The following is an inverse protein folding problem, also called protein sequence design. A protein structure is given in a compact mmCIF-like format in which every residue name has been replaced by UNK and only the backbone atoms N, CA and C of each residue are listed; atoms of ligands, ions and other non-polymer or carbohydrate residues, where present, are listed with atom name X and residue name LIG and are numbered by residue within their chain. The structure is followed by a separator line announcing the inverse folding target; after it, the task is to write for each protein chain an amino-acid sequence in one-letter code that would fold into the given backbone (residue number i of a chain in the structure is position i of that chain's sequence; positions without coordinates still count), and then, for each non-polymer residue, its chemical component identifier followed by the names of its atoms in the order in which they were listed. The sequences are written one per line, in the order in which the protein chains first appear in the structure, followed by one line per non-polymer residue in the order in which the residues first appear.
data_IF_303326609815
#
_entry.id   IF_303326609815
#
_cell.length_a   1.000
_cell.length_b   1.000
_cell.length_c   1.000
_cell.angle_alpha   90.00
_cell.angle_beta   90.00
_cell.angle_gamma   90.00
#
_symmetry.space_group_name_H-M   'P 1'
#
loop_
_entity.id
_entity.type
_entity.pdbx_description
1 polymer ?
#
# COMPACT_ATOMS: atom_id res chain seq x y z
N UNK A 1 35.10 37.23 13.13
CA UNK A 1 34.89 36.69 14.03
C UNK A 1 36.42 36.53 14.75
N UNK A 2 37.36 36.78 16.40
CA UNK A 2 38.08 36.06 15.77
C UNK A 2 38.24 35.11 16.66
N UNK A 3 38.42 33.61 16.02
CA UNK A 3 38.85 32.67 16.07
C UNK A 3 39.78 32.51 17.30
N UNK A 4 38.97 32.11 18.60
CA UNK A 4 39.54 31.13 19.63
C UNK A 4 40.66 30.11 19.20
N UNK A 5 41.46 30.00 19.73
CA UNK A 5 42.51 28.64 19.57
C UNK A 5 43.06 28.49 20.66
N UNK A 6 42.86 27.23 21.47
CA UNK A 6 43.48 26.56 22.33
C UNK A 6 44.95 26.37 22.37
N UNK A 7 45.54 26.78 23.36
CA UNK A 7 46.96 27.11 23.65
C UNK A 7 47.49 26.01 24.36
N UNK A 8 48.29 24.95 23.94
CA UNK A 8 48.86 23.73 25.07
C UNK A 8 50.21 24.10 24.95
N UNK A 9 50.67 23.84 26.55
CA UNK A 9 52.18 23.66 26.32
C UNK A 9 52.83 22.40 26.07
N UNK A 10 54.14 22.66 25.67
CA UNK A 10 54.60 20.95 25.63
C UNK A 10 54.93 20.23 26.63
N UNK A 11 54.78 19.11 26.11
CA UNK A 11 55.28 17.81 26.95
C UNK A 11 56.59 17.93 28.00
N UNK A 12 56.33 18.39 29.04
CA UNK A 12 57.73 18.07 29.95
C UNK A 12 57.82 16.96 30.33
N UNK A 13 58.14 15.97 29.84
CA UNK A 13 58.81 14.34 30.08
C UNK A 13 59.81 14.34 31.30
N UNK A 14 59.68 14.07 32.69
CA UNK A 14 60.08 13.92 33.62
C UNK A 14 60.74 12.43 33.36
N UNK A 15 61.84 11.87 33.18
CA UNK A 15 63.01 11.29 33.68
C UNK A 15 62.76 10.54 34.57
N UNK A 16 62.19 8.72 34.62
CA UNK A 16 61.77 7.70 35.46
C UNK A 16 62.57 7.30 35.92
N UNK A 17 63.91 6.89 36.67
CA UNK A 17 65.03 5.97 37.07
C UNK A 17 64.61 5.36 38.08
N UNK A 18 65.41 4.55 38.02
CA UNK A 18 65.80 3.34 39.48
C UNK A 18 66.92 3.73 40.14
N UNK A 19 67.26 4.53 40.73
CA UNK A 19 69.16 5.30 40.89
C UNK A 19 69.50 3.99 41.47
N UNK A 20 69.48 3.51 42.22
CA UNK A 20 70.00 1.86 42.61
C UNK A 20 69.61 0.74 42.29
N UNK A 21 69.41 0.79 40.55
CA UNK A 21 69.00 -0.25 39.77
C UNK A 21 70.24 -1.75 39.70
N UNK A 22 71.19 -1.64 39.32
CA UNK A 22 72.73 -2.18 40.02
C UNK A 22 72.94 -2.86 41.17
N UNK A 23 72.74 -2.15 42.16
CA UNK A 23 72.40 -2.94 43.68
C UNK A 23 71.31 -3.39 44.09
N UNK A 24 70.62 -3.33 43.39
CA UNK A 24 68.88 -3.85 44.11
C UNK A 24 69.08 -5.42 43.03
N UNK A 25 69.29 -5.19 41.78
CA UNK A 25 69.91 -6.36 40.64
C UNK A 25 70.36 -7.22 41.34
N UNK A 26 71.62 -7.09 42.45
CA UNK A 26 72.87 -7.67 42.31
C UNK A 26 71.80 -8.13 43.90
N UNK A 27 71.81 -7.73 44.79
CA UNK A 27 71.05 -8.18 45.70
C UNK A 27 70.09 -8.88 45.45
N UNK A 28 68.97 -8.81 44.43
CA UNK A 28 68.45 -9.71 44.39
C UNK A 28 68.32 -10.80 43.89
N UNK A 29 69.52 -10.90 42.70
CA UNK A 29 70.90 -12.57 42.27
C UNK A 29 70.84 -12.74 43.44
N UNK A 30 71.66 -12.44 44.61
CA UNK A 30 72.76 -13.02 45.82
C UNK A 30 71.25 -14.03 46.12
N UNK A 31 70.24 -13.39 46.66
CA UNK A 31 69.42 -13.83 47.38
C UNK A 31 68.61 -15.29 46.41
N UNK A 32 68.29 -14.69 45.32
CA UNK A 32 67.73 -15.83 44.31
C UNK A 32 69.12 -17.32 44.41
N UNK A 33 70.06 -17.00 44.03
CA UNK A 33 71.00 -17.75 44.21
C UNK A 33 71.21 -19.00 45.30
N UNK A 34 71.17 -17.94 46.57
CA UNK A 34 71.09 -18.56 47.82
C UNK A 34 70.05 -19.39 48.24
N UNK A 35 68.86 -19.19 47.95
CA UNK A 35 67.85 -20.12 47.98
C UNK A 35 67.77 -21.25 47.08
N UNK A 36 68.15 -20.52 45.91
CA UNK A 36 68.36 -21.96 44.63
C UNK A 36 69.16 -23.22 45.06
N UNK A 37 69.97 -22.73 46.24
CA UNK A 37 70.86 -24.20 46.41
C UNK A 37 71.06 -24.22 48.27
N UNK A 38 69.81 -23.87 48.46
CA UNK A 38 69.34 -24.31 49.86
C UNK A 38 68.48 -25.12 49.64
N UNK A 39 68.94 -26.26 50.66
CA UNK A 39 68.41 -27.73 51.08
C UNK A 39 67.73 -27.64 52.63
N UNK A 40 66.54 -27.40 52.45
CA UNK A 40 65.64 -27.33 53.86
C UNK A 40 65.17 -28.82 54.44
N UNK A 41 65.95 -28.85 55.57
CA UNK A 41 65.60 -29.80 56.38
C UNK A 41 64.26 -29.94 57.25
N UNK A 42 63.62 -31.07 57.91
CA UNK A 42 62.29 -30.79 58.85
C UNK A 42 62.16 -29.41 59.91
N UNK A 43 62.92 -29.42 60.42
CA UNK A 43 63.28 -28.71 61.43
C UNK A 43 63.36 -27.02 60.77
N UNK A 44 63.67 -26.96 59.55
CA UNK A 44 64.33 -25.31 58.86
C UNK A 44 63.01 -24.93 58.98
N UNK A 45 61.88 -26.11 58.51
CA UNK A 45 60.46 -25.21 57.87
C UNK A 45 60.09 -23.77 58.37
N UNK A 46 60.35 -24.01 59.17
CA UNK A 46 60.31 -21.72 59.91
C UNK A 46 60.88 -21.44 59.17
N UNK A 47 62.41 -21.42 58.81
CA UNK A 47 62.98 -20.79 57.65
C UNK A 47 63.13 -20.08 56.49
N UNK A 48 62.18 -21.59 56.51
CA UNK A 48 61.87 -21.66 54.95
C UNK A 48 60.60 -20.68 54.59
N UNK A 49 60.00 -20.57 56.06
CA UNK A 49 58.41 -19.84 55.32
C UNK A 49 58.92 -18.31 55.43
N UNK A 50 60.18 -17.92 56.48
CA UNK A 50 60.04 -16.41 56.48
C UNK A 50 61.06 -15.84 55.22
N UNK A 51 62.07 -16.76 55.11
CA UNK A 51 62.64 -16.41 53.33
C UNK A 51 61.26 -16.11 52.33
N UNK A 52 60.83 -17.17 52.16
CA UNK A 52 59.73 -17.18 51.08
C UNK A 52 58.63 -15.86 51.39
N UNK A 53 58.82 -15.43 53.14
CA UNK A 53 57.73 -14.36 53.39
C UNK A 53 58.49 -13.07 52.86
N UNK A 54 60.01 -13.09 53.27
CA UNK A 54 60.66 -12.20 53.13
C UNK A 54 60.75 -11.68 51.31
N UNK A 55 61.00 -13.01 50.52
CA UNK A 55 60.84 -12.97 48.92
C UNK A 55 59.82 -12.19 48.65
N UNK A 56 58.25 -12.69 48.71
CA UNK A 56 56.98 -11.80 48.69
C UNK A 56 56.98 -10.49 48.92
N UNK A 57 57.63 -9.96 50.02
CA UNK A 57 57.65 -8.33 50.25
C UNK A 57 58.14 -7.61 49.38
N UNK A 58 59.66 -7.98 48.95
CA UNK A 58 60.34 -7.80 48.29
C UNK A 58 59.95 -7.03 46.68
N UNK A 59 59.13 -8.90 46.19
CA UNK A 59 58.66 -8.60 44.70
C UNK A 59 57.46 -7.62 45.32
N UNK A 60 56.25 -7.55 46.40
CA UNK A 60 55.57 -6.84 46.45
C UNK A 60 55.76 -5.28 46.75
N UNK A 61 57.31 -4.77 47.20
CA UNK A 61 57.75 -3.39 46.92
C UNK A 61 57.61 -3.57 45.57
N UNK A 62 58.47 -3.74 44.91
CA UNK A 62 58.43 -3.47 43.32
C UNK A 62 57.43 -3.01 42.27
N UNK A 63 56.83 -3.82 42.74
CA UNK A 63 55.07 -3.46 42.25
C UNK A 63 54.53 -2.68 42.59
N UNK A 64 54.13 -2.41 43.63
CA UNK A 64 53.96 -1.10 44.22
C UNK A 64 54.39 0.36 44.27
N UNK A 65 55.82 0.29 44.12
CA UNK A 65 56.66 1.39 43.77
C UNK A 65 56.09 1.36 42.31
N UNK A 66 56.00 0.45 41.48
CA UNK A 66 55.74 0.97 39.94
C UNK A 66 54.34 1.17 39.76
N UNK A 67 53.28 0.97 40.35
CA UNK A 67 51.92 1.75 40.57
C UNK A 67 52.21 2.75 41.60
N UNK A 68 52.90 3.05 42.64
CA UNK A 68 52.81 4.47 42.93
C UNK A 68 53.38 5.52 41.40
N UNK A 69 54.32 5.19 41.10
CA UNK A 69 55.08 6.20 40.30
C UNK A 69 54.75 6.15 39.00
N UNK A 70 53.75 5.15 38.70
CA UNK A 70 52.82 5.32 37.58
C UNK A 70 51.90 6.34 37.78
N UNK A 71 50.85 6.20 38.66
CA UNK A 71 50.06 6.72 39.44
C UNK A 71 50.48 8.87 39.16
N UNK A 72 51.87 8.99 39.72
CA UNK A 72 52.29 9.96 39.63
C UNK A 72 52.33 10.98 38.59
N UNK A 73 53.12 9.63 37.49
CA UNK A 73 53.56 10.16 36.52
C UNK A 73 51.82 10.35 35.54
N UNK A 74 51.37 9.70 35.85
CA UNK A 74 49.74 9.69 34.61
C UNK A 74 49.30 11.08 35.46
N UNK A 75 49.17 11.57 36.86
CA UNK A 75 48.19 12.75 37.31
C UNK A 75 48.30 13.70 36.45
N UNK A 76 49.24 14.45 35.94
CA UNK A 76 49.16 15.65 35.65
C UNK A 76 48.93 15.54 34.05
N UNK A 77 48.92 13.98 33.34
CA UNK A 77 48.38 13.79 31.99
C UNK A 77 46.38 13.77 32.28
N UNK A 78 46.05 12.95 34.02
CA UNK A 78 44.87 12.66 34.09
C UNK A 78 43.93 14.28 33.92
N UNK A 79 44.89 14.93 34.64
CA UNK A 79 44.20 16.59 35.10
C UNK A 79 43.91 17.48 33.81
N UNK A 80 44.86 17.41 32.97
CA UNK A 80 44.68 17.85 32.01
C UNK A 80 43.69 17.36 30.94
N UNK A 81 43.68 15.94 30.76
CA UNK A 81 42.54 15.26 30.18
C UNK A 81 40.87 15.55 30.82
N UNK A 82 41.22 15.59 32.26
CA UNK A 82 39.97 16.27 32.57
C UNK A 82 39.45 17.72 32.39
N UNK A 83 40.68 18.66 32.33
CA UNK A 83 40.47 20.01 31.59
C UNK A 83 39.85 19.93 30.47
N UNK A 84 40.88 19.19 29.08
CA UNK A 84 39.77 19.13 28.22
C UNK A 84 39.05 18.72 28.16
N UNK A 85 38.37 18.24 29.23
CA UNK A 85 36.62 17.60 28.94
C UNK A 85 35.91 18.15 29.52
N UNK A 86 36.02 19.17 30.63
CA UNK A 86 35.43 20.25 30.75
C UNK A 86 35.15 21.69 30.21
N UNK A 87 36.10 22.12 28.54
CA UNK A 87 36.11 22.59 28.14
C UNK A 87 35.16 22.29 27.23
N UNK A 88 35.41 21.03 26.53
CA UNK A 88 34.72 20.15 25.75
C UNK A 88 32.97 20.39 25.92
N UNK A 89 32.75 19.60 27.33
CA UNK A 89 31.42 19.97 28.21
C UNK A 89 30.36 21.08 27.73
N UNK A 90 31.74 22.40 28.35
CA UNK A 90 30.81 23.46 28.51
C UNK A 90 30.71 24.24 27.05
N UNK A 91 31.27 23.36 25.92
CA UNK A 91 31.36 24.03 24.26
C UNK A 91 29.59 23.11 23.94
N UNK A 92 29.95 21.62 24.04
CA UNK A 92 28.46 21.02 23.89
C UNK A 92 26.93 21.12 24.57
N UNK A 93 27.19 22.30 25.95
CA UNK A 93 26.06 22.80 26.89
C UNK A 93 25.77 23.97 25.93
N UNK A 94 26.61 24.81 25.41
CA UNK A 94 26.38 25.94 24.68
C UNK A 94 25.35 25.33 23.15
N UNK A 95 26.14 24.64 22.38
CA UNK A 95 25.43 24.14 21.26
C UNK A 95 24.31 23.52 22.01
N UNK A 96 23.71 22.67 22.43
CA UNK A 96 22.41 22.08 23.09
C UNK A 96 21.68 23.34 23.17
N UNK A 97 22.03 23.95 23.84
CA UNK A 97 21.36 25.83 24.37
C UNK A 97 21.12 26.08 22.64
N UNK A 98 21.79 26.30 22.08
CA UNK A 98 21.37 27.00 20.74
C UNK A 98 20.33 26.38 20.05
N UNK A 99 20.68 24.79 19.66
CA UNK A 99 20.01 23.90 19.42
C UNK A 99 18.50 24.27 19.77
N UNK A 100 18.34 24.06 20.82
CA UNK A 100 17.00 24.42 21.53
C UNK A 100 16.32 25.22 21.21
N UNK A 101 17.33 26.67 21.24
CA UNK A 101 16.29 27.70 21.16
C UNK A 101 16.08 28.15 19.73
N UNK A 102 16.88 27.69 18.60
CA UNK A 102 16.95 27.51 16.88
C UNK A 102 15.40 26.87 16.78
N UNK A 103 15.74 25.42 17.23
CA UNK A 103 14.27 24.71 17.07
C UNK A 103 12.45 25.22 17.85
N UNK A 104 12.96 25.94 18.70
CA UNK A 104 11.83 26.19 19.91
C UNK A 104 11.28 28.00 18.64
N UNK A 105 12.58 28.32 17.97
CA UNK A 105 12.09 29.61 17.57
C UNK A 105 11.78 29.15 15.93
N UNK A 106 11.60 28.33 15.30
CA UNK A 106 11.39 27.33 14.17
C UNK A 106 9.74 26.97 14.54
N UNK A 107 9.66 25.87 15.51
CA UNK A 107 8.84 25.71 16.00
C UNK A 107 7.19 27.28 16.04
N UNK A 108 7.77 27.89 17.14
CA UNK A 108 7.20 29.58 16.89
C UNK A 108 6.56 30.11 15.95
N UNK A 109 7.74 29.85 14.82
CA UNK A 109 7.33 30.64 13.64
C UNK A 109 6.36 29.49 13.11
N UNK A 110 6.62 28.46 12.86
CA UNK A 110 5.70 27.41 12.27
C UNK A 110 4.41 27.82 12.97
N UNK A 111 4.23 27.73 14.07
CA UNK A 111 2.58 27.89 14.43
C UNK A 111 1.98 29.39 14.30
N UNK A 112 2.75 29.95 14.45
CA UNK A 112 2.46 31.93 14.19
C UNK A 112 1.76 31.92 12.07
N UNK A 113 2.99 31.22 11.62
CA UNK A 113 2.43 31.16 10.36
C UNK A 113 0.79 30.13 10.05
N UNK A 114 0.86 28.81 10.85
CA UNK A 114 -0.28 27.84 10.69
C UNK A 114 -1.58 28.67 11.60
N UNK A 115 -1.52 29.60 12.65
CA UNK A 115 -2.79 30.49 13.12
C UNK A 115 -3.23 31.78 11.88
N UNK A 116 -1.71 31.99 11.18
CA UNK A 116 -2.30 33.20 9.94
C UNK A 116 -2.68 33.21 8.73
N UNK A 117 -2.47 31.38 8.64
CA UNK A 117 -2.74 30.18 7.24
C UNK A 117 -4.11 29.88 7.92
N UNK A 118 -4.70 30.04 8.77
CA UNK A 118 -6.11 29.72 9.85
C UNK A 118 -7.00 30.78 9.23
N UNK A 119 -6.37 31.54 9.57
CA UNK A 119 -6.94 33.07 9.94
C UNK A 119 -7.65 33.54 8.33
N UNK A 120 -6.44 33.37 7.28
CA UNK A 120 -6.60 33.86 5.94
C UNK A 120 -7.84 32.87 5.08
N UNK A 121 -7.64 31.36 5.49
CA UNK A 121 -8.59 30.47 5.43
C UNK A 121 -10.08 31.00 5.52
N UNK A 122 -10.48 31.62 7.03
CA UNK A 122 -11.65 32.00 7.38
C UNK A 122 -11.68 33.37 6.60
N UNK A 123 -10.66 34.32 6.16
CA UNK A 123 -11.20 35.14 5.60
C UNK A 123 -11.65 35.29 3.65
N UNK A 124 -10.81 34.19 3.06
CA UNK A 124 -11.23 33.98 2.01
C UNK A 124 -12.26 33.44 1.53
N UNK A 125 -13.24 32.63 2.51
CA UNK A 125 -14.49 32.51 2.74
C UNK A 125 -14.77 31.14 1.78
N UNK A 126 -13.99 30.11 2.16
CA UNK A 126 -14.57 28.45 1.30
C UNK A 126 -16.04 28.23 1.68
N UNK A 127 -16.44 27.41 1.00
CA UNK A 127 -17.48 26.51 0.85
C UNK A 127 -17.28 25.61 2.09
N UNK A 128 -18.89 25.15 3.11
CA UNK A 128 -18.58 24.69 4.15
C UNK A 128 -18.00 23.28 3.83
N UNK A 129 -18.20 22.25 3.09
CA UNK A 129 -17.27 21.04 2.80
C UNK A 129 -15.85 20.88 2.97
N UNK A 130 -15.41 22.32 2.47
CA UNK A 130 -13.65 22.77 2.32
C UNK A 130 -13.28 22.93 4.10
N UNK A 131 -12.14 21.81 4.20
CA UNK A 131 -12.02 22.08 5.43
C UNK A 131 -9.97 22.22 5.02
N UNK A 132 -9.65 23.07 5.89
CA UNK A 132 -7.99 23.66 5.63
C UNK A 132 -7.31 22.32 5.73
N UNK A 133 -7.66 21.09 6.04
CA UNK A 133 -6.78 20.00 6.10
C UNK A 133 -6.55 19.27 4.70
N UNK A 134 -7.91 19.50 4.11
CA UNK A 134 -8.06 19.25 2.24
C UNK A 134 -7.34 20.22 1.50
N UNK A 135 -6.53 20.88 1.45
CA UNK A 135 -6.33 22.17 0.55
C UNK A 135 -4.95 22.14 1.07
N UNK A 136 -4.72 22.50 2.10
CA UNK A 136 -2.90 23.00 2.90
C UNK A 136 -1.99 22.12 1.82
N UNK A 137 -0.96 22.72 1.64
CA UNK A 137 0.24 22.10 1.31
C UNK A 137 1.41 21.52 2.17
N UNK A 138 1.62 21.10 2.75
CA UNK A 138 2.52 20.75 3.78
C UNK A 138 3.86 22.36 3.66
N UNK A 139 4.51 22.49 2.41
CA UNK A 139 5.30 23.77 2.03
C UNK A 139 5.02 24.68 2.75
N UNK A 140 3.82 25.15 2.78
CA UNK A 140 3.14 25.93 3.15
C UNK A 140 3.79 26.90 4.55
N UNK A 141 4.30 26.01 5.51
CA UNK A 141 4.92 26.37 6.77
C UNK A 141 6.83 26.29 6.47
N UNK A 142 6.86 26.33 5.30
CA UNK A 142 8.45 26.50 5.21
C UNK A 142 9.30 28.03 5.03
N UNK A 143 9.98 28.29 5.75
CA UNK A 143 10.29 29.54 5.62
C UNK A 143 10.34 30.80 4.48
N UNK A 144 10.41 29.81 3.46
CA UNK A 144 10.51 29.80 1.90
C UNK A 144 9.59 30.79 1.58
N UNK A 145 8.02 30.14 1.84
CA UNK A 145 6.81 30.23 1.12
C UNK A 145 5.91 31.63 1.71
N UNK A 146 6.40 32.71 0.86
CA UNK A 146 4.84 33.03 1.72
C UNK A 146 3.98 33.83 1.96
N UNK A 147 3.29 34.76 2.93
CA UNK A 147 1.86 34.33 3.03
C UNK A 147 0.96 34.94 1.54
N UNK A 148 1.40 35.77 1.02
CA UNK A 148 1.21 35.75 -0.11
C UNK A 148 0.64 34.84 -1.44
N UNK A 149 1.58 34.25 -1.50
CA UNK A 149 2.05 32.96 -2.04
C UNK A 149 0.95 31.93 -1.59
N UNK A 150 0.49 32.05 -0.55
CA UNK A 150 -0.50 30.74 -0.14
C UNK A 150 -1.67 31.35 0.09
N UNK A 151 -2.13 32.93 -0.08
CA UNK A 151 -3.20 33.59 -0.49
C UNK A 151 -3.59 32.89 -2.09
N UNK A 152 -2.82 33.51 -2.82
CA UNK A 152 -2.74 33.22 -3.93
C UNK A 152 -3.34 31.85 -4.61
N UNK A 153 -2.37 30.58 -4.28
CA UNK A 153 -2.95 29.10 -3.67
C UNK A 153 -4.01 28.80 -3.52
N UNK A 154 -4.61 29.25 -2.22
CA UNK A 154 -6.02 29.21 -1.99
C UNK A 154 -6.94 29.97 -2.87
N UNK A 155 -6.49 30.82 -3.56
CA UNK A 155 -7.68 31.54 -4.20
C UNK A 155 -7.82 30.70 -5.51
N UNK A 156 -6.49 29.51 -6.14
CA UNK A 156 -6.87 29.15 -7.21
C UNK A 156 -7.94 27.95 -7.04
N UNK A 157 -7.47 27.46 -5.48
CA UNK A 157 -8.36 26.26 -4.78
C UNK A 157 -9.67 26.64 -5.14
N UNK A 158 -9.91 27.44 -4.52
CA UNK A 158 -11.43 28.25 -4.72
C UNK A 158 -11.88 28.14 -5.59
N UNK A 159 -11.32 28.84 -6.78
CA UNK A 159 -11.70 28.66 -7.93
C UNK A 159 -11.95 27.02 -8.33
N UNK A 160 -11.17 26.23 -8.48
CA UNK A 160 -10.87 24.86 -8.79
C UNK A 160 -12.23 24.21 -8.79
N UNK A 161 -12.56 24.46 -7.09
CA UNK A 161 -13.20 23.64 -6.25
C UNK A 161 -14.72 24.15 -6.90
N UNK A 162 -14.96 25.50 -6.51
CA UNK A 162 -16.04 26.39 -7.62
C UNK A 162 -16.80 25.73 -8.78
N UNK A 163 -15.74 25.92 -9.73
CA UNK A 163 -15.79 25.55 -11.05
C UNK A 163 -16.29 23.56 -11.17
N UNK A 164 -15.36 22.89 -9.90
CA UNK A 164 -16.10 22.14 -10.26
C UNK A 164 -16.76 21.43 -9.57
N UNK A 165 -17.83 22.05 -9.00
CA UNK A 165 -18.98 21.85 -8.22
C UNK A 165 -19.78 22.19 -9.67
N UNK A 166 -19.65 23.50 -10.09
CA UNK A 166 -20.41 23.83 -10.94
C UNK A 166 -20.36 22.69 -12.24
N UNK A 167 -19.46 22.13 -12.78
CA UNK A 167 -19.48 21.28 -13.94
C UNK A 167 -20.45 19.88 -13.63
N UNK A 168 -19.97 19.60 -12.25
CA UNK A 168 -20.70 18.06 -11.37
C UNK A 168 -22.53 18.39 -11.46
N UNK A 169 -22.64 19.75 -11.35
CA UNK A 169 -23.96 20.27 -10.95
C UNK A 169 -24.52 20.55 -12.68
N UNK A 170 -24.06 20.09 -13.64
CA UNK A 170 -24.42 20.47 -14.73
C UNK A 170 -24.22 19.27 -16.04
N UNK A 171 -23.88 18.08 -14.89
CA UNK A 171 -24.16 16.72 -15.82
C UNK A 171 -25.66 16.38 -15.71
N UNK A 172 -26.02 15.48 -16.86
CA UNK A 172 -27.05 15.26 -17.35
C UNK A 172 -27.76 13.85 -16.67
N UNK A 173 -27.01 13.24 -16.05
CA UNK A 173 -27.29 12.25 -14.88
C UNK A 173 -26.30 12.11 -13.99
N UNK A 174 -27.04 11.33 -12.72
CA UNK A 174 -26.31 11.64 -11.72
C UNK A 174 -25.47 12.64 -10.94
N UNK A 175 -25.43 13.86 -11.32
CA UNK A 175 -24.88 14.72 -11.00
C UNK A 175 -24.72 15.74 -9.71
N UNK A 176 -25.94 15.08 -8.94
CA UNK A 176 -25.88 15.57 -7.28
C UNK A 176 -24.80 14.49 -6.66
N UNK A 177 -25.20 13.32 -6.80
CA UNK A 177 -24.21 12.21 -6.30
C UNK A 177 -22.75 12.40 -6.68
N UNK A 178 -21.82 12.30 -7.79
CA UNK A 178 -21.16 12.85 -8.27
C UNK A 178 -20.37 14.04 -7.23
N UNK A 179 -21.39 15.09 -7.01
CA UNK A 179 -21.38 16.43 -6.39
C UNK A 179 -21.08 15.77 -5.32
N UNK A 180 -21.69 15.31 -4.43
CA UNK A 180 -21.48 14.91 -3.21
C UNK A 180 -20.49 14.01 -2.66
N UNK A 181 -19.96 13.05 -3.57
CA UNK A 181 -18.68 12.62 -3.90
C UNK A 181 -17.36 13.81 -3.78
N UNK A 182 -17.77 15.10 -5.33
CA UNK A 182 -16.40 15.75 -4.68
C UNK A 182 -16.37 16.12 -3.67
N UNK A 183 -17.56 16.79 -2.41
CA UNK A 183 -17.30 17.46 -1.52
C UNK A 183 -16.61 16.77 -0.38
N UNK A 184 -16.99 15.38 -0.71
CA UNK A 184 -15.82 14.87 0.04
C UNK A 184 -14.43 14.56 -0.53
N UNK A 185 -14.22 14.29 -1.64
CA UNK A 185 -13.02 14.07 -1.74
C UNK A 185 -11.95 15.16 -2.25
N UNK A 186 -12.70 16.45 -3.13
CA UNK A 186 -12.08 17.22 -3.83
C UNK A 186 -11.53 16.88 -4.51
N UNK A 187 -11.92 15.96 -5.60
CA UNK A 187 -11.01 15.14 -6.55
C UNK A 187 -12.38 14.68 -7.66
N UNK A 188 -12.47 15.51 -8.61
CA UNK A 188 -13.69 15.93 -9.75
C UNK A 188 -13.48 14.56 -10.99
N UNK A 189 -12.21 14.18 -11.14
CA UNK A 189 -12.43 13.08 -11.78
C UNK A 189 -12.77 11.36 -10.95
N UNK A 190 -12.47 11.33 -9.94
CA UNK A 190 -13.49 11.06 -9.11
C UNK A 190 -14.80 10.89 -8.79
N UNK A 191 -15.40 11.60 -8.76
CA UNK A 191 -16.24 11.99 -8.66
C UNK A 191 -16.84 12.03 -10.29
N UNK A 192 -16.74 12.30 -11.36
CA UNK A 192 -17.22 12.14 -12.71
C UNK A 192 -17.25 10.76 -12.99
N UNK A 193 -15.99 9.82 -12.84
CA UNK A 193 -15.78 8.35 -12.78
C UNK A 193 -17.08 7.93 -11.79
N UNK A 194 -17.69 8.07 -10.80
CA UNK A 194 -18.34 7.47 -9.74
C UNK A 194 -20.20 7.87 -10.46
N UNK A 195 -20.07 8.86 -11.50
CA UNK A 195 -21.76 9.74 -12.23
C UNK A 195 -21.61 8.23 -13.12
N UNK A 196 -20.54 8.27 -14.05
CA UNK A 196 -20.72 7.10 -15.04
C UNK A 196 -20.82 6.33 -14.28
N UNK A 197 -19.83 5.56 -13.53
CA UNK A 197 -20.69 4.41 -13.14
C UNK A 197 -21.93 3.95 -12.16
N UNK A 198 -22.35 4.88 -11.88
CA UNK A 198 -24.24 4.77 -11.48
C UNK A 198 -24.75 4.75 -12.53
N UNK A 199 -24.76 5.71 -14.02
CA UNK A 199 -25.37 5.64 -14.86
C UNK A 199 -25.38 4.32 -15.81
N UNK A 200 -24.23 3.49 -16.12
CA UNK A 200 -23.64 2.45 -16.47
C UNK A 200 -24.83 0.92 -15.37
N UNK A 201 -24.89 1.18 -14.28
CA UNK A 201 -25.63 0.12 -13.63
C UNK A 201 -27.40 0.46 -13.97
N UNK A 202 -27.62 2.01 -14.12
CA UNK A 202 -28.85 2.45 -14.12
C UNK A 202 -29.00 1.64 -15.33
N UNK A 203 -28.67 2.40 -16.22
CA UNK A 203 -28.85 1.67 -17.91
C UNK A 203 -28.96 0.14 -17.64
N UNK A 204 -28.05 -0.50 -17.24
CA UNK A 204 -28.09 -2.08 -17.04
C UNK A 204 -29.26 -2.71 -16.61
N UNK A 205 -29.96 -2.12 -15.63
CA UNK A 205 -30.84 -2.32 -14.53
C UNK A 205 -31.96 -1.66 -15.03
N UNK A 206 -32.40 -1.17 -16.22
CA UNK A 206 -33.37 -0.48 -17.14
C UNK A 206 -33.36 -1.92 -18.65
N UNK A 207 -32.18 -2.03 -19.03
CA UNK A 207 -32.32 -3.01 -19.81
C UNK A 207 -32.47 -4.19 -19.40
N UNK A 208 -31.91 -5.13 -18.39
CA UNK A 208 -32.59 -6.14 -17.31
C UNK A 208 -34.27 -5.91 -17.18
N UNK A 209 -34.82 -5.36 -16.80
CA UNK A 209 -36.53 -5.18 -16.82
C UNK A 209 -36.79 -5.20 -17.76
N UNK A 210 -36.17 -4.22 -18.92
CA UNK A 210 -37.42 -3.75 -20.66
C UNK A 210 -37.20 -5.38 -20.87
N UNK A 211 -35.90 -6.44 -21.02
CA UNK A 211 -35.71 -7.74 -21.48
C UNK A 211 -36.97 -8.75 -20.21
N UNK A 212 -36.54 -8.46 -19.25
CA UNK A 212 -37.89 -9.42 -18.20
C UNK A 212 -39.22 -9.44 -18.21
N UNK A 213 -39.43 -7.86 -18.76
CA UNK A 213 -40.92 -7.61 -19.04
C UNK A 213 -41.37 -8.30 -20.44
N UNK A 214 -40.30 -7.65 -21.29
CA UNK A 214 -40.89 -8.24 -22.76
C UNK A 214 -40.72 -9.84 -23.21
N UNK A 215 -39.91 -11.11 -22.18
CA UNK A 215 -40.10 -11.89 -21.68
C UNK A 215 -41.46 -12.61 -21.38
N UNK A 216 -41.65 -11.80 -20.11
CA UNK A 216 -43.22 -12.11 -19.98
C UNK A 216 -44.20 -12.09 -20.80
N UNK A 217 -44.40 -11.02 -21.18
CA UNK A 217 -45.20 -10.40 -22.46
C UNK A 217 -45.27 -11.60 -23.66
N UNK A 218 -44.12 -12.31 -24.00
CA UNK A 218 -44.08 -13.34 -24.69
C UNK A 218 -44.41 -14.41 -24.45
N UNK A 219 -44.39 -14.68 -23.18
CA UNK A 219 -44.70 -15.82 -22.93
C UNK A 219 -46.26 -15.85 -22.30
N UNK A 220 -47.17 -14.76 -22.02
CA UNK A 220 -48.52 -14.93 -22.14
C UNK A 220 -48.87 -14.61 -23.65
N UNK A 221 -48.12 -14.41 -24.39
CA UNK A 221 -48.39 -14.44 -25.86
C UNK A 221 -48.81 -15.72 -26.30
N UNK A 222 -47.54 -16.51 -26.43
CA UNK A 222 -47.17 -18.02 -26.60
C UNK A 222 -48.31 -18.62 -25.95
N UNK A 223 -48.22 -18.58 -24.94
CA UNK A 223 -49.49 -19.23 -24.12
C UNK A 223 -51.04 -18.99 -24.65
N UNK A 224 -51.33 -17.94 -24.50
CA UNK A 224 -53.07 -17.45 -25.26
C UNK A 224 -52.70 -17.80 -26.87
N UNK A 225 -51.87 -18.41 -27.64
CA UNK A 225 -51.82 -19.00 -28.48
C UNK A 225 -51.69 -20.09 -28.82
N UNK A 226 -50.94 -20.65 -27.87
CA UNK A 226 -51.56 -22.14 -27.71
C UNK A 226 -52.57 -23.29 -26.82
N UNK A 227 -53.42 -21.65 -26.53
CA UNK A 227 -55.12 -21.94 -26.01
C UNK A 227 -56.36 -21.80 -26.68
N UNK A 228 -55.49 -20.70 -28.20
CA UNK A 228 -56.70 -20.62 -29.05
C UNK A 228 -56.03 -21.65 -29.92
N UNK A 229 -55.29 -22.59 -30.07
CA UNK A 229 -54.81 -23.46 -30.96
C UNK A 229 -55.44 -24.53 -30.55
N UNK A 230 -55.13 -24.84 -29.89
CA UNK A 230 -56.12 -26.22 -29.02
C UNK A 230 -57.54 -25.92 -29.21
N UNK A 231 -58.03 -24.82 -28.46
CA UNK A 231 -59.33 -24.73 -28.92
C UNK A 231 -60.43 -25.39 -30.43
N UNK A 232 -59.41 -24.99 -31.26
CA UNK A 232 -59.44 -25.06 -32.79
C UNK A 232 -59.01 -26.37 -33.20
N UNK A 233 -58.40 -26.81 -32.98
CA UNK A 233 -58.01 -28.35 -32.78
C UNK A 233 -59.13 -29.09 -32.46
N UNK A 234 -59.47 -28.96 -31.03
CA UNK A 234 -60.72 -29.71 -31.07
C UNK A 234 -62.13 -29.40 -30.99
N UNK A 235 -62.43 -28.40 -31.92
CA UNK A 235 -63.52 -27.99 -32.67
C UNK A 235 -63.53 -28.64 -33.87
N UNK A 236 -62.19 -28.71 -34.95
CA UNK A 236 -62.05 -29.37 -35.73
C UNK A 236 -62.63 -30.60 -35.84
N UNK A 237 -61.63 -31.23 -34.46
CA UNK A 237 -61.87 -32.84 -34.08
C UNK A 237 -63.35 -33.29 -34.22
N UNK A 238 -64.33 -32.42 -33.47
CA UNK A 238 -65.38 -32.59 -33.25
C UNK A 238 -66.76 -32.40 -34.20
N UNK A 239 -66.00 -31.58 -35.17
CA UNK A 239 -66.76 -31.35 -36.48
C UNK A 239 -66.40 -32.77 -37.75
N UNK A 240 -65.17 -33.21 -37.49
CA UNK A 240 -64.60 -34.19 -38.68
C UNK A 240 -65.59 -35.47 -37.94
N UNK A 241 -65.90 -35.26 -36.21
CA UNK A 241 -66.53 -36.68 -35.99
C UNK A 241 -68.22 -36.18 -35.80
N UNK A 242 -68.85 -35.26 -36.53
CA UNK A 242 -70.04 -34.92 -36.74
C UNK A 242 -70.27 -35.48 -38.62
N UNK A 243 -69.56 -34.97 -39.01
CA UNK A 243 -69.58 -35.53 -40.53
C UNK A 243 -69.43 -36.59 -40.84
N UNK A 244 -68.70 -37.57 -40.15
CA UNK A 244 -68.94 -39.29 -39.57
C UNK A 244 -69.76 -39.46 -39.71
N UNK A 245 -70.86 -38.96 -38.89
CA UNK A 245 -71.91 -39.35 -38.34
C UNK A 245 -73.44 -38.98 -39.54
N UNK A 246 -73.17 -38.84 -41.14
CA UNK A 246 -74.46 -38.36 -41.90
C UNK A 246 -74.22 -39.89 -42.74
N UNK A 247 -75.19 -40.44 -42.89
CA UNK A 247 -75.67 -41.87 -43.98
C UNK A 247 -75.85 -41.50 -45.22
N UNK A 248 -75.19 -42.84 -45.76
CA UNK A 248 -75.08 -42.44 -47.51
C UNK A 248 -76.48 -43.00 -48.30
N UNK A 249 -77.00 -42.36 -49.64
CA UNK A 249 -77.92 -43.09 -50.37
C UNK A 249 -77.13 -43.51 -51.57
N UNK A 250 -76.87 -44.40 -51.81
CA UNK A 250 -77.10 -44.92 -53.07
C UNK A 250 -76.20 -45.24 -54.44
N UNK A 251 -75.83 -45.51 -54.94
CA UNK A 251 -75.16 -47.43 -55.32
C UNK A 251 -74.47 -47.86 -56.00
N UNK A 252 -73.21 -48.44 -55.64
CA UNK A 252 -72.49 -49.83 -57.10
C UNK A 252 -72.11 -49.77 -58.43
N UNK A 253 -71.05 -50.78 -58.65
CA UNK A 253 -69.88 -51.38 -58.27
C UNK A 253 -68.73 -51.05 -58.62
N UNK A 254 -67.51 -51.10 -58.13
CA UNK A 254 -66.25 -51.58 -58.69
C UNK A 254 -65.80 -51.65 -60.08
N UNK A 255 -64.29 -51.43 -60.33
CA UNK A 255 -63.27 -52.69 -59.38
C UNK A 255 -61.87 -51.62 -58.94
N UNK A 256 -61.23 -52.24 -57.71
CA UNK A 256 -60.31 -51.17 -57.20
C UNK A 256 -58.94 -51.86 -58.31
N UNK A 257 -58.16 -50.69 -58.31
CA UNK A 257 -56.80 -50.45 -58.22
C UNK A 257 -56.35 -49.95 -57.37
N UNK A 258 -55.72 -50.53 -56.50
CA UNK A 258 -54.65 -50.56 -54.86
C UNK A 258 -53.37 -49.28 -55.74
N UNK A 259 -53.88 -48.43 -55.62
CA UNK A 259 -53.15 -46.93 -55.27
C UNK A 259 -53.05 -45.96 -54.02
N UNK A 260 -51.86 -45.85 -53.11
CA UNK A 260 -51.75 -45.48 -52.11
C UNK A 260 -51.68 -43.76 -52.87
N UNK A 261 -52.06 -43.03 -51.94
CA UNK A 261 -51.77 -41.36 -52.70
C UNK A 261 -50.51 -40.75 -52.36
N UNK A 262 -49.05 -41.06 -53.10
CA UNK A 262 -48.15 -40.49 -53.07
C UNK A 262 -48.07 -39.19 -51.86
N UNK A 263 -47.81 -38.62 -50.68
CA UNK A 263 -47.79 -37.56 -50.39
C UNK A 263 -46.98 -35.90 -51.34
N UNK A 264 -48.18 -35.43 -51.95
CA UNK A 264 -47.33 -33.75 -52.77
C UNK A 264 -46.35 -33.44 -52.06
N UNK A 265 -45.06 -33.47 -53.07
CA UNK A 265 -43.96 -32.41 -52.94
C UNK A 265 -44.35 -31.23 -53.27
N UNK A 266 -44.08 -30.15 -52.46
CA UNK A 266 -43.95 -28.95 -52.54
C UNK A 266 -42.75 -28.42 -52.85
N UNK A 267 -42.02 -27.89 -53.89
CA UNK A 267 -40.59 -27.01 -54.50
C UNK A 267 -40.32 -25.60 -53.91
N UNK A 268 -39.66 -25.12 -52.85
CA UNK A 268 -39.58 -24.09 -51.89
C UNK A 268 -37.86 -23.82 -52.19
N UNK A 269 -38.05 -22.27 -52.95
CA UNK A 269 -36.68 -21.79 -52.84
C UNK A 269 -36.16 -20.92 -51.74
N UNK A 270 -35.22 -21.08 -51.36
CA UNK A 270 -34.45 -19.76 -50.49
C UNK A 270 -33.32 -20.02 -50.16
N UNK A 271 -32.80 -18.70 -49.37
CA UNK A 271 -30.99 -18.42 -49.40
C UNK A 271 -30.90 -18.44 -48.16
N UNK A 272 -29.77 -19.12 -47.61
CA UNK A 272 -29.06 -19.59 -45.78
C UNK A 272 -28.14 -19.16 -45.89
N UNK A 273 -27.30 -18.18 -45.01
CA UNK A 273 -26.19 -18.24 -44.64
C UNK A 273 -26.09 -19.41 -43.42
N UNK A 274 -24.95 -20.58 -43.33
CA UNK A 274 -24.87 -20.82 -42.67
C UNK A 274 -23.23 -21.12 -42.24
N UNK A 275 -22.81 -21.73 -40.98
CA UNK A 275 -21.14 -22.18 -40.77
C UNK A 275 -21.51 -23.45 -42.08
N UNK A 276 -19.93 -24.15 -42.12
CA UNK A 276 -19.44 -25.07 -42.63
C UNK A 276 -20.44 -26.56 -41.97
N UNK A 277 -20.22 -26.76 -40.58
CA UNK A 277 -20.84 -27.69 -39.84
C UNK A 277 -22.07 -27.59 -39.97
N UNK A 278 -22.97 -26.40 -39.78
CA UNK A 278 -24.16 -26.25 -40.37
C UNK A 278 -24.67 -26.27 -41.21
N UNK A 279 -24.11 -26.31 -42.65
CA UNK A 279 -24.45 -27.40 -44.10
C UNK A 279 -24.25 -28.73 -43.86
N UNK A 280 -23.28 -28.99 -43.30
CA UNK A 280 -23.44 -30.23 -43.13
C UNK A 280 -24.34 -31.31 -42.35
N UNK A 281 -25.09 -30.77 -40.99
CA UNK A 281 -25.93 -31.66 -40.30
C UNK A 281 -27.43 -31.03 -41.11
N UNK A 282 -27.92 -29.88 -42.10
CA UNK A 282 -28.98 -29.62 -42.90
C UNK A 282 -28.89 -30.52 -43.93
N UNK A 283 -27.61 -30.81 -44.26
CA UNK A 283 -27.39 -32.20 -45.59
C UNK A 283 -28.04 -33.07 -44.73
N UNK A 284 -27.25 -34.10 -44.00
CA UNK A 284 -27.93 -34.81 -42.92
C UNK A 284 -29.52 -35.25 -42.87
N UNK A 285 -29.94 -34.11 -42.55
CA UNK A 285 -31.29 -33.75 -42.61
C UNK A 285 -32.30 -34.32 -43.50
N UNK A 286 -32.11 -33.29 -44.69
CA UNK A 286 -32.64 -33.63 -45.54
C UNK A 286 -32.38 -35.02 -46.38
N UNK A 287 -31.25 -35.71 -46.25
CA UNK A 287 -30.86 -36.95 -47.09
C UNK A 287 -32.06 -38.03 -45.81
N UNK A 288 -31.85 -37.69 -44.70
CA UNK A 288 -32.86 -38.92 -43.71
C UNK A 288 -34.55 -38.88 -43.69
N UNK A 289 -34.72 -37.53 -44.51
CA UNK A 289 -36.27 -37.54 -44.99
C UNK A 289 -36.47 -37.85 -46.30
N UNK A 290 -35.33 -38.23 -47.51
CA UNK A 290 -35.70 -38.20 -48.48
C UNK A 290 -36.18 -37.18 -49.07
N UNK A 291 -35.36 -35.92 -49.14
CA UNK A 291 -36.10 -34.34 -49.64
C UNK A 291 -35.04 -34.56 -50.42
N UNK A 292 -35.32 -34.35 -51.78
CA UNK A 292 -34.49 -33.86 -53.11
C UNK A 292 -34.06 -32.30 -53.12
N UNK A 293 -32.34 -31.63 -52.78
CA UNK A 293 -31.87 -30.59 -52.70
C UNK A 293 -31.28 -30.20 -53.76
N UNK A 294 -30.81 -28.71 -54.62
CA UNK A 294 -29.93 -28.45 -55.35
C UNK A 294 -29.23 -27.29 -54.77
N UNK A 295 -28.23 -27.12 -55.23
CA UNK A 295 -27.29 -25.86 -55.30
C UNK A 295 -28.03 -25.15 -56.23
N UNK A 296 -28.70 -23.70 -55.48
CA UNK A 296 -28.72 -22.54 -56.60
C UNK A 296 -27.59 -21.91 -57.05
N UNK A 297 -27.18 -22.00 -58.30
CA UNK A 297 -26.30 -21.66 -58.41
C UNK A 297 -26.10 -20.01 -59.18
#
# INVERSE_FOLDING_TARGET
METFELRISPIKTGEINIENYDEAKAYIMDKVETYKNAYYSEDQKGLAKDDRARLNKLKKAISDMRITKKKEYLEPFNDFEEKMKELAGLTDEALEQIDSQVKAFDEKRKAEKQKAIEELFSQIGFQNFVTLEKIQDPKWLNASTSMKSIEDQMKSKMYEIGNGVLTLSQLPEFGFEATEVFKETLDINKAISEAKRMSEIAKAKAEAEARRKAAEEARKAAEEARRKAEEERKAQERAAMAQAMTPPEDAQPAPVEESQPEPQKMVVKFEVELTTDDAAALREFFQSRNITFRAIK
#
